data_IF_224946609909
#
_entry.id   IF_224946609909
#
_cell.length_a   1.000
_cell.length_b   1.000
_cell.length_c   1.000
_cell.angle_alpha   90.00
_cell.angle_beta   90.00
_cell.angle_gamma   90.00
#
_symmetry.space_group_name_H-M   'P 1'
#
loop_
_entity.id
_entity.type
_entity.pdbx_description
1 polymer ?
#
# COMPACT_ATOMS: atom_id res chain seq x y z
N UNK A 1 -20.28 -19.21 -3.20
CA UNK A 1 -19.47 -18.97 -2.12
C UNK A 1 -18.13 -18.60 -3.28
N UNK A 2 -17.95 -18.69 -4.47
CA UNK A 2 -16.93 -18.31 -4.56
C UNK A 2 -16.39 -16.54 -4.79
N UNK A 3 -17.98 -16.09 -4.77
CA UNK A 3 -18.18 -14.71 -4.60
C UNK A 3 -17.15 -14.55 -3.41
N UNK A 4 -17.31 -14.84 -2.27
CA UNK A 4 -17.70 -14.66 -1.27
C UNK A 4 -15.93 -14.64 -0.60
N UNK A 5 -15.03 -15.93 -1.25
CA UNK A 5 -13.93 -15.90 -0.90
C UNK A 5 -12.89 -14.93 -2.06
N UNK A 6 -13.42 -14.77 -3.03
CA UNK A 6 -12.70 -13.77 -3.73
C UNK A 6 -12.83 -12.00 -3.63
N UNK A 7 -13.58 -11.90 -2.57
CA UNK A 7 -14.11 -10.58 -1.90
C UNK A 7 -13.25 -10.67 -0.74
N UNK A 8 -13.14 -11.62 0.28
CA UNK A 8 -11.79 -11.79 1.41
C UNK A 8 -10.40 -11.52 0.67
N UNK A 9 -10.25 -12.45 0.06
CA UNK A 9 -8.58 -12.28 -0.59
C UNK A 9 -8.81 -10.97 -1.27
N UNK A 10 -9.62 -10.16 -1.98
CA UNK A 10 -9.46 -9.17 -2.15
C UNK A 10 -8.96 -8.12 -1.50
N UNK A 11 -9.99 -8.15 -0.39
CA UNK A 11 -10.01 -7.63 1.09
C UNK A 11 -8.49 -7.46 1.79
N UNK A 12 -8.29 -8.49 2.15
CA UNK A 12 -6.45 -8.87 2.84
C UNK A 12 -5.79 -8.49 1.73
N UNK A 13 -5.59 -8.80 0.10
CA UNK A 13 -4.70 -8.17 -0.69
C UNK A 13 -4.49 -6.66 -1.08
N UNK A 14 -5.97 -5.40 -0.04
CA UNK A 14 -6.02 -4.22 -0.41
C UNK A 14 -5.65 -3.70 1.09
N UNK A 15 -5.79 -4.30 1.68
CA UNK A 15 -4.94 -4.26 3.17
C UNK A 15 -3.84 -4.28 3.38
N UNK A 16 -2.98 -5.90 2.88
CA UNK A 16 -1.48 -5.13 2.84
C UNK A 16 -1.16 -4.85 2.03
N UNK A 17 -1.12 -4.50 1.20
CA UNK A 17 -0.92 -3.82 0.04
C UNK A 17 -0.62 -1.86 0.45
N UNK A 18 -2.24 -1.38 0.48
CA UNK A 18 -1.87 -0.43 1.46
C UNK A 18 -1.08 -0.29 2.56
N UNK A 19 -1.54 -1.04 3.92
CA UNK A 19 -0.79 -0.86 4.69
C UNK A 19 0.75 -0.92 4.81
N UNK A 20 1.57 -1.96 3.92
CA UNK A 20 2.70 -1.99 3.92
C UNK A 20 3.41 -0.28 3.32
N UNK A 21 2.70 -0.07 1.85
CA UNK A 21 3.20 1.40 1.23
C UNK A 21 2.70 2.05 2.52
N UNK A 22 1.81 2.78 3.22
CA UNK A 22 1.35 3.74 4.22
C UNK A 22 2.64 3.64 5.38
N UNK A 23 2.88 2.24 5.51
CA UNK A 23 4.15 2.17 6.43
C UNK A 23 5.57 2.60 6.32
N UNK A 24 5.67 2.08 5.05
CA UNK A 24 6.87 2.70 4.41
C UNK A 24 6.83 4.28 3.94
N UNK A 25 6.06 4.87 3.51
CA UNK A 25 5.51 6.11 3.29
C UNK A 25 5.94 6.85 5.13
N UNK A 26 5.13 6.28 5.95
CA UNK A 26 5.61 6.81 7.50
C UNK A 26 6.77 6.80 7.84
N UNK A 27 7.68 5.34 7.83
CA UNK A 27 8.77 5.38 7.99
C UNK A 27 9.96 6.50 7.76
N UNK A 28 9.76 6.67 5.84
CA UNK A 28 10.58 7.79 5.58
C UNK A 28 10.53 8.61 5.72
N UNK A 29 9.37 9.27 6.06
CA UNK A 29 8.95 10.61 6.27
C UNK A 29 8.87 10.92 8.00
N UNK A 30 9.42 9.81 8.83
CA UNK A 30 9.59 9.89 9.86
C UNK A 30 11.29 10.23 10.16
N UNK A 31 11.88 9.65 9.42
CA UNK A 31 13.21 9.64 9.37
C UNK A 31 13.63 11.15 8.89
N UNK A 32 13.23 11.70 7.89
CA UNK A 32 13.89 12.98 7.50
C UNK A 32 12.68 13.68 7.67
N UNK A 33 11.58 13.99 8.44
CA UNK A 33 10.78 15.02 8.71
C UNK A 33 9.88 14.90 10.40
N UNK A 34 10.55 13.87 10.77
CA UNK A 34 9.85 13.40 11.52
C UNK A 34 8.25 13.35 11.83
N UNK A 35 7.46 13.80 12.85
CA UNK A 35 6.03 13.86 12.69
C UNK A 35 5.39 14.23 11.61
N UNK A 36 5.80 15.23 11.12
CA UNK A 36 5.02 15.78 10.01
C UNK A 36 5.01 14.99 8.87
N UNK A 37 6.62 14.56 8.69
CA UNK A 37 7.11 14.19 7.71
C UNK A 37 5.90 12.70 7.82
N UNK A 38 6.72 11.96 8.50
CA UNK A 38 5.78 10.60 8.86
C UNK A 38 4.01 10.31 8.45
N UNK A 39 3.35 12.23 8.89
CA UNK A 39 2.36 12.04 8.47
C UNK A 39 1.86 12.26 6.87
N UNK A 40 2.76 13.15 6.48
CA UNK A 40 2.54 13.71 5.14
C UNK A 40 2.86 12.37 3.67
N UNK A 41 4.06 11.65 4.40
CA UNK A 41 4.59 10.90 3.50
C UNK A 41 3.79 9.44 3.80
N UNK A 42 2.99 9.32 4.63
CA UNK A 42 2.58 8.33 5.43
C UNK A 42 1.06 8.30 4.49
N UNK A 43 0.29 9.32 4.26
CA UNK A 43 -0.64 9.41 3.49
C UNK A 43 -0.75 9.79 1.71
N UNK A 44 0.57 9.96 1.72
CA UNK A 44 1.09 9.51 0.08
C UNK A 44 1.38 8.32 -0.06
N UNK A 45 2.10 7.55 1.24
CA UNK A 45 2.09 6.00 0.37
C UNK A 45 0.67 5.17 0.86
N UNK A 46 -0.05 5.86 1.56
CA UNK A 46 -2.00 4.94 1.79
C UNK A 46 -2.14 5.91 -0.21
N UNK A 47 -2.16 6.73 0.17
CA UNK A 47 -3.23 6.98 -1.59
C UNK A 47 -2.38 6.28 -2.65
N UNK A 48 -1.05 5.73 -3.18
CA UNK A 48 -0.18 5.65 -3.79
C UNK A 48 -0.09 3.91 -3.75
N UNK A 49 -0.54 2.89 -2.16
CA UNK A 49 -1.16 1.62 -2.20
C UNK A 49 -2.33 1.56 -2.35
N UNK A 50 -3.33 2.35 -2.02
CA UNK A 50 -4.40 2.34 -2.69
C UNK A 50 -4.85 1.59 -4.61
N UNK A 51 -3.92 2.66 -4.79
CA UNK A 51 -3.52 2.88 -6.37
C UNK A 51 -2.94 1.27 -6.80
N UNK A 52 -2.35 0.98 -6.18
CA UNK A 52 -1.48 -0.05 -6.67
C UNK A 52 -2.46 -1.80 -5.75
N UNK A 53 -2.97 -1.53 -5.12
CA UNK A 53 -4.11 -2.26 -4.29
C UNK A 53 -5.05 -2.57 -5.53
N UNK A 54 -5.65 -1.42 -6.45
CA UNK A 54 -6.75 -1.36 -7.50
C UNK A 54 -6.01 -2.09 -8.68
N UNK A 55 -4.56 -2.01 -9.18
CA UNK A 55 -4.24 -2.37 -10.26
C UNK A 55 -2.85 -3.53 -10.02
N UNK A 56 -3.08 -4.54 -9.44
CA UNK A 56 -2.33 -5.66 -9.11
C UNK A 56 -1.28 -5.94 -9.91
N UNK A 57 -1.58 -6.11 -11.03
CA UNK A 57 -0.78 -6.28 -12.58
C UNK A 57 0.40 -5.09 -12.36
N UNK A 58 0.12 -4.04 -11.87
CA UNK A 58 1.16 -3.06 -11.88
C UNK A 58 2.14 -3.47 -11.04
N UNK A 59 1.50 -3.91 -9.73
CA UNK A 59 2.72 -4.18 -8.40
C UNK A 59 3.31 -5.20 -8.71
N UNK A 60 3.00 -6.67 -9.41
CA UNK A 60 3.40 -7.79 -9.45
C UNK A 60 4.40 -7.17 -10.34
N UNK A 61 4.20 -6.81 -11.25
CA UNK A 61 5.30 -6.56 -12.68
C UNK A 61 6.27 -5.64 -12.00
N UNK A 62 5.83 -4.41 -11.27
CA UNK A 62 7.32 -3.80 -10.41
C UNK A 62 8.13 -4.53 -10.07
N UNK A 63 7.24 -5.66 -8.80
CA UNK A 63 8.04 -6.75 -7.73
C UNK A 63 8.61 -7.87 -8.67
N UNK A 64 8.30 -8.28 -10.10
CA UNK A 64 9.18 -8.98 -10.72
C UNK A 64 10.42 -8.16 -11.60
N UNK A 65 10.05 -6.70 -11.95
CA UNK A 65 11.69 -6.14 -12.16
C UNK A 65 12.87 -5.74 -11.17
N UNK A 66 11.93 -5.89 -9.96
CA UNK A 66 12.93 -5.34 -8.64
C UNK A 66 14.29 -6.66 -8.18
#
# INVERSE_FOLDING_TARGET
MVKAFLVTVRLIWTVLVVGAATLVGAVLGWEWHGWIGAIALGTVGFGLGALLAACPEVLLELLAEM
#
